data_IF_984377624300
#
_entry.id   IF_984377624300
#
_cell.length_a   1.000
_cell.length_b   1.000
_cell.length_c   1.000
_cell.angle_alpha   90.00
_cell.angle_beta   90.00
_cell.angle_gamma   90.00
#
_symmetry.space_group_name_H-M   'P 1'
#
loop_
_entity.id
_entity.type
_entity.pdbx_description
1 polymer ?
#
# COMPACT_ATOMS: atom_id res chain seq x y z
N UNK A 1 -12.81 -11.76 3.15
CA UNK A 1 -12.34 -11.05 4.04
C UNK A 1 -11.30 -9.92 3.66
N UNK A 2 -11.36 -9.16 4.52
CA UNK A 2 -11.01 -7.65 3.98
C UNK A 2 -9.00 -7.85 3.98
N UNK A 3 -8.57 -7.29 2.84
CA UNK A 3 -7.03 -7.04 2.95
C UNK A 3 -6.73 -5.88 4.11
N UNK A 4 -7.39 -5.08 5.00
CA UNK A 4 -6.91 -4.74 5.78
C UNK A 4 -7.05 -5.63 7.22
N UNK A 5 -7.48 -6.68 7.17
CA UNK A 5 -7.35 -7.68 8.02
C UNK A 5 -6.55 -7.71 7.91
N UNK A 6 -5.94 -8.59 6.98
CA UNK A 6 -4.68 -9.23 6.58
C UNK A 6 -3.82 -8.37 7.26
N UNK A 7 -3.50 -7.28 7.44
CA UNK A 7 -2.28 -6.84 7.47
C UNK A 7 -2.35 -6.24 8.91
N UNK A 8 -3.75 -6.47 9.73
CA UNK A 8 -3.52 -6.15 11.50
C UNK A 8 -3.32 -7.53 12.17
N UNK A 9 -3.02 -8.58 11.08
CA UNK A 9 -3.09 -10.35 11.72
C UNK A 9 -1.85 -10.05 12.88
N UNK A 10 -1.29 -9.63 12.23
CA UNK A 10 0.09 -9.61 13.57
C UNK A 10 0.01 -8.81 14.56
N UNK A 11 -0.81 -8.22 14.89
CA UNK A 11 -0.95 -7.59 16.11
C UNK A 11 -0.95 -8.28 17.47
N UNK A 12 -1.19 -9.36 17.51
CA UNK A 12 -1.83 -9.95 18.58
C UNK A 12 -0.44 -10.47 19.06
N UNK A 13 0.35 -10.96 18.74
CA UNK A 13 2.00 -11.54 19.29
C UNK A 13 2.82 -10.26 18.88
N UNK A 14 3.26 -10.78 17.31
CA UNK A 14 4.67 -10.01 16.93
C UNK A 14 3.79 -9.27 15.94
N UNK A 15 4.70 -7.98 15.59
CA UNK A 15 4.01 -7.73 14.13
C UNK A 15 4.92 -8.37 12.83
N UNK A 16 3.74 -8.70 11.93
CA UNK A 16 4.57 -9.21 10.44
C UNK A 16 4.84 -8.03 9.90
N UNK A 17 4.70 -6.95 9.95
CA UNK A 17 5.34 -5.57 9.24
C UNK A 17 5.30 -4.42 10.15
N UNK A 18 6.62 -4.60 10.31
CA UNK A 18 6.79 -3.46 11.90
C UNK A 18 6.35 -1.92 11.40
N UNK A 19 6.87 -1.58 10.37
CA UNK A 19 6.35 0.01 10.00
C UNK A 19 4.99 -0.04 9.21
N UNK A 20 4.95 1.63 9.76
CA UNK A 20 3.90 1.99 9.08
C UNK A 20 3.48 2.51 7.73
N UNK A 21 4.77 2.41 6.97
CA UNK A 21 4.99 2.64 5.36
C UNK A 21 5.01 1.00 4.92
N UNK A 22 5.43 -0.02 5.30
CA UNK A 22 5.79 -1.30 5.36
C UNK A 22 4.43 -1.89 5.01
N UNK A 23 3.60 -1.63 6.13
CA UNK A 23 1.71 -2.07 6.71
C UNK A 23 1.50 -1.16 5.02
N UNK A 24 1.40 0.15 4.93
CA UNK A 24 0.37 0.62 4.03
C UNK A 24 1.02 0.31 2.71
N UNK A 25 2.37 -0.28 2.12
CA UNK A 25 2.84 -1.31 0.80
C UNK A 25 2.71 -2.10 0.71
N UNK A 26 2.44 -2.75 1.80
CA UNK A 26 1.59 -4.58 1.81
C UNK A 26 0.26 -4.03 1.72
N UNK A 27 -0.29 -3.21 2.19
CA UNK A 27 -2.20 -3.30 2.16
C UNK A 27 -2.55 -3.02 0.78
N UNK A 28 -1.66 -1.97 0.21
CA UNK A 28 -1.53 -1.60 -1.59
C UNK A 28 -1.57 -2.85 -1.96
N UNK A 29 -0.46 -3.37 -2.28
CA UNK A 29 -0.16 -4.70 -2.77
C UNK A 29 -1.51 -5.61 -2.77
N UNK A 30 -2.26 -6.05 -1.59
CA UNK A 30 -2.65 -6.93 -1.20
C UNK A 30 -4.44 -6.36 -1.83
N UNK A 31 -4.73 -5.25 -2.06
CA UNK A 31 -5.91 -4.97 -2.46
C UNK A 31 -5.83 -4.86 -3.87
N UNK A 32 -4.78 -4.48 -4.78
CA UNK A 32 -4.77 -4.40 -6.07
C UNK A 32 -4.42 -5.57 -6.64
N UNK A 33 -3.79 -6.86 -5.83
CA UNK A 33 -3.85 -8.60 -6.28
C UNK A 33 -4.93 -9.27 -5.87
N UNK A 34 -6.15 -8.57 -5.20
CA UNK A 34 -7.10 -9.27 -4.52
C UNK A 34 -8.13 -9.46 -5.54
N UNK A 35 -8.48 -10.79 -6.12
CA UNK A 35 -9.18 -11.39 -7.22
C UNK A 35 -10.98 -11.37 -6.83
N UNK A 36 -10.96 -10.78 -5.45
CA UNK A 36 -12.89 -10.70 -5.31
C UNK A 36 -13.01 -9.08 -5.54
N UNK A 37 -12.01 -8.53 -6.25
CA UNK A 37 -12.28 -7.58 -7.19
C UNK A 37 -12.09 -7.67 -8.32
N UNK A 38 -12.58 -7.18 -9.70
CA UNK A 38 -12.24 -6.68 -10.80
C UNK A 38 -11.59 -5.45 -11.13
N UNK A 39 -12.42 -5.03 -12.49
CA UNK A 39 -12.12 -3.59 -12.62
C UNK A 39 -12.15 -2.63 -11.51
N UNK A 40 -11.23 -2.04 -11.29
CA UNK A 40 -11.05 -0.82 -10.07
C UNK A 40 -10.48 -1.20 -8.66
N UNK A 41 -9.77 -2.41 -9.18
CA UNK A 41 -9.01 -2.61 -8.02
C UNK A 41 -7.64 -1.89 -7.68
N UNK A 42 -7.75 -1.15 -8.39
CA UNK A 42 -6.39 -0.13 -8.66
C UNK A 42 -6.73 1.13 -7.81
N UNK A 43 -8.21 1.50 -7.87
CA UNK A 43 -8.99 2.84 -7.67
C UNK A 43 -8.54 2.45 -5.91
N UNK A 44 -9.03 1.41 -5.94
CA UNK A 44 -9.65 0.98 -4.39
C UNK A 44 -8.32 1.03 -3.52
N UNK A 45 -6.99 0.16 -4.25
CA UNK A 45 -6.18 0.39 -3.81
C UNK A 45 -5.55 1.65 -3.04
N UNK A 46 -5.29 2.41 -4.15
CA UNK A 46 -4.95 3.91 -4.49
C UNK A 46 -5.87 4.60 -3.31
N UNK A 47 -7.42 4.54 -2.80
CA UNK A 47 -7.74 5.06 -2.16
C UNK A 47 -7.51 4.36 -0.28
N UNK A 48 -7.59 3.36 -0.34
CA UNK A 48 -7.06 2.54 1.27
C UNK A 48 -5.87 2.94 1.40
N UNK A 49 -4.82 3.40 0.44
CA UNK A 49 -3.28 3.52 0.63
C UNK A 49 -3.65 4.71 1.15
N UNK A 50 -4.09 5.77 0.61
CA UNK A 50 -4.17 7.37 1.21
C UNK A 50 -4.96 7.21 2.37
N UNK A 51 -6.00 6.52 2.14
CA UNK A 51 -7.04 6.25 3.79
C UNK A 51 -6.05 6.13 5.63
N UNK A 52 -5.39 5.20 4.97
CA UNK A 52 -4.47 4.46 6.15
C UNK A 52 -3.15 5.68 6.28
N UNK A 53 -2.50 5.36 5.96
CA UNK A 53 -1.61 6.97 5.46
C UNK A 53 -2.31 8.12 6.61
N UNK A 54 -3.85 8.80 5.79
CA UNK A 54 -3.41 9.62 6.40
C UNK A 54 -4.69 9.65 7.81
N UNK A 55 -4.77 8.13 7.76
CA UNK A 55 -5.55 8.13 9.79
C UNK A 55 -4.38 7.94 10.38
N UNK A 56 -2.84 7.97 9.96
CA UNK A 56 -2.23 7.31 10.58
C UNK A 56 -0.72 8.53 10.70
N UNK A 57 -1.73 9.65 10.37
CA UNK A 57 -0.83 11.21 10.38
C UNK A 57 0.23 10.58 9.43
N UNK A 58 0.57 10.10 8.40
CA UNK A 58 2.03 9.38 7.55
C UNK A 58 1.73 10.00 6.30
N UNK A 59 0.27 10.64 5.85
CA UNK A 59 0.19 10.95 4.51
C UNK A 59 1.36 12.49 3.89
N UNK A 60 1.32 13.47 4.78
CA UNK A 60 1.73 14.78 4.99
C UNK A 60 3.20 14.69 5.93
N UNK A 61 4.09 15.13 5.31
CA UNK A 61 5.45 15.58 5.85
C UNK A 61 6.14 16.75 5.11
N UNK A 62 5.90 18.15 6.47
CA UNK A 62 6.50 18.96 6.04
C UNK A 62 5.27 19.83 4.94
N UNK A 63 4.65 19.80 5.05
CA UNK A 63 3.09 20.37 4.57
C UNK A 63 3.17 19.74 3.20
N UNK A 64 3.53 18.72 2.46
CA UNK A 64 3.51 17.69 1.66
C UNK A 64 2.87 17.02 1.18
N UNK A 65 2.18 16.26 0.70
CA UNK A 65 1.86 15.05 0.43
C UNK A 65 2.66 13.82 -0.01
N UNK A 66 3.45 13.38 0.61
CA UNK A 66 4.70 12.23 0.52
C UNK A 66 4.76 11.28 -0.71
N UNK A 67 3.43 11.27 -1.06
CA UNK A 67 2.91 10.71 -2.81
C UNK A 67 2.40 11.03 -3.70
N UNK A 68 2.55 11.65 -4.79
CA UNK A 68 1.84 12.23 -5.85
C UNK A 68 0.95 11.19 -6.38
N UNK A 69 -0.03 11.93 -6.91
CA UNK A 69 -1.13 11.32 -7.10
C UNK A 69 -0.87 10.10 -9.36
N UNK A 70 -0.05 10.96 -9.07
CA UNK A 70 0.72 10.18 -10.70
C UNK A 70 1.81 9.45 -9.95
N UNK A 71 2.14 9.35 -9.19
CA UNK A 71 2.96 8.34 -8.65
C UNK A 71 2.51 6.93 -8.35
N UNK A 72 1.43 7.52 -7.27
CA UNK A 72 0.47 6.60 -6.83
C UNK A 72 -0.51 5.63 -7.87
N UNK A 73 -0.83 6.06 -9.05
CA UNK A 73 -1.61 5.51 -10.40
C UNK A 73 -0.11 5.02 -11.08
N UNK A 74 0.74 5.10 -10.95
CA UNK A 74 1.89 4.13 -11.65
C UNK A 74 2.25 2.58 -10.69
N UNK A 75 2.60 3.26 -9.32
CA UNK A 75 2.72 2.00 -8.67
C UNK A 75 1.81 1.32 -8.61
N UNK A 76 0.32 1.53 -8.79
CA UNK A 76 -0.62 0.87 -8.72
C UNK A 76 -0.61 -0.16 -10.05
N UNK A 77 -0.52 0.15 -11.15
CA UNK A 77 -0.26 -0.35 -12.52
C UNK A 77 0.67 -1.25 -12.39
N UNK A 78 1.76 -1.05 -11.68
CA UNK A 78 3.10 -1.68 -11.65
C UNK A 78 2.81 -2.87 -10.95
N UNK A 79 1.76 -2.64 -9.61
CA UNK A 79 1.26 -3.75 -8.87
C UNK A 79 0.90 -4.70 -9.99
N UNK A 80 -0.45 -4.15 -10.17
CA UNK A 80 -0.79 -5.21 -11.06
C UNK A 80 -0.75 -5.73 -12.26
N UNK A 81 0.62 -5.45 -12.54
CA UNK A 81 1.20 -5.85 -13.62
C UNK A 81 1.96 -7.03 -13.39
N UNK A 82 2.49 -7.12 -12.06
CA UNK A 82 3.74 -7.50 -11.35
C UNK A 82 3.38 -9.35 -11.28
N UNK A 83 4.20 -9.70 -11.08
CA UNK A 83 4.49 -11.47 -11.10
C UNK A 83 4.17 -11.74 -9.48
N UNK A 84 3.75 -12.94 -8.98
CA UNK A 84 3.99 -13.13 -7.82
C UNK A 84 5.27 -13.32 -6.99
N UNK A 85 6.15 -13.38 -7.60
CA UNK A 85 7.35 -13.82 -7.17
C UNK A 85 8.05 -12.34 -7.09
N UNK A 86 7.57 -11.25 -7.59
CA UNK A 86 8.17 -9.99 -7.87
C UNK A 86 7.35 -9.08 -6.67
N UNK A 87 6.43 -9.60 -5.49
CA UNK A 87 5.63 -9.02 -4.19
C UNK A 87 7.05 -7.99 -3.56
N UNK A 88 7.66 -8.42 -3.36
CA UNK A 88 8.90 -8.14 -2.39
C UNK A 88 9.41 -6.86 -3.35
N UNK A 89 9.39 -6.80 -4.43
CA UNK A 89 10.00 -5.44 -4.96
C UNK A 89 8.74 -4.44 -5.32
N UNK A 90 7.30 -4.63 -5.44
CA UNK A 90 6.42 -3.99 -5.49
C UNK A 90 6.19 -3.16 -3.87
N UNK A 91 6.51 -3.76 -3.22
CA UNK A 91 6.43 -3.62 -1.61
C UNK A 91 7.55 -2.72 -1.65
N UNK A 92 8.60 -2.94 -1.50
CA UNK A 92 9.88 -2.31 -1.51
C UNK A 92 9.64 -0.85 -2.55
N UNK A 93 9.01 -0.73 -3.69
CA UNK A 93 8.97 0.08 -4.22
C UNK A 93 7.96 1.00 -3.75
N UNK A 94 7.16 0.90 -3.32
CA UNK A 94 5.74 1.48 -2.41
C UNK A 94 6.85 2.59 -1.37
N UNK A 95 7.35 1.96 -0.44
CA UNK A 95 8.03 1.86 0.42
C UNK A 95 8.80 3.37 0.07
N UNK A 96 9.63 2.80 -0.92
CA UNK A 96 10.87 3.95 -1.14
C UNK A 96 10.18 5.30 -2.18
N UNK A 97 8.64 5.13 -2.46
CA UNK A 97 8.10 6.14 -2.66
C UNK A 97 7.64 7.51 -1.54
N UNK A 98 7.93 6.61 -0.51
CA UNK A 98 6.51 7.04 0.47
C UNK A 98 8.34 7.59 1.24
N UNK A 99 9.46 7.15 1.48
CA UNK A 99 10.27 7.74 1.72
C UNK A 99 11.50 9.10 0.96
N UNK A 100 10.75 8.94 -0.18
CA UNK A 100 11.54 10.10 -1.06
C UNK A 100 10.40 11.62 -1.16
N UNK A 101 9.00 11.27 -0.45
CA UNK A 101 8.54 12.62 -0.25
C UNK A 101 8.94 13.08 1.05
#
# INVERSE_FOLDING_TARGET
RSSIAAIYQGFGGQEMYPTLEEKAANLLYFVVKNHSFHDGNKRIAAALFLYFLNMNDALWADGAKRISDSALVALTIMTAESKPDEKEAMVALAMSFLSLG
#
